data_IF_758216005509
#
_entry.id   IF_758216005509
#
_cell.length_a   1.000
_cell.length_b   1.000
_cell.length_c   1.000
_cell.angle_alpha   90.00
_cell.angle_beta   90.00
_cell.angle_gamma   90.00
#
_symmetry.space_group_name_H-M   'P 1'
#
loop_
_entity.id
_entity.type
_entity.pdbx_description
1 polymer ?
#
# COMPACT_ATOMS: atom_id res chain seq x y z
N UNK A 1 0.07 37.26 -0.12
CA UNK A 1 1.07 36.24 -1.22
C UNK A 1 2.30 36.61 -0.91
N UNK A 2 3.06 35.38 -0.66
CA UNK A 2 4.47 35.37 0.16
C UNK A 2 5.35 35.56 -1.03
N UNK A 3 6.09 36.87 -1.03
CA UNK A 3 7.51 37.17 -2.30
C UNK A 3 8.53 36.49 -1.87
N UNK A 4 9.09 35.87 -2.60
CA UNK A 4 10.41 34.41 -2.78
C UNK A 4 11.41 35.55 -2.50
N UNK A 5 11.58 36.60 -2.73
CA UNK A 5 12.49 37.93 -2.79
C UNK A 5 12.59 38.70 -1.87
N UNK A 6 12.03 38.71 -0.82
CA UNK A 6 11.39 39.51 0.82
C UNK A 6 12.33 38.45 1.69
N UNK A 7 12.35 37.25 1.61
CA UNK A 7 12.50 36.40 2.65
C UNK A 7 14.32 36.21 2.94
N UNK A 8 15.16 36.45 3.84
CA UNK A 8 16.63 36.25 3.85
C UNK A 8 16.65 34.76 3.74
N UNK A 9 18.03 34.47 3.05
CA UNK A 9 18.43 32.89 2.68
C UNK A 9 17.82 32.11 4.01
N UNK A 10 17.31 30.79 4.00
CA UNK A 10 17.63 30.21 4.81
C UNK A 10 19.35 29.79 5.56
N UNK A 11 19.46 29.61 4.29
CA UNK A 11 20.91 29.19 5.19
C UNK A 11 22.05 30.75 5.90
N UNK A 12 20.89 31.43 5.34
CA UNK A 12 22.08 33.00 5.90
C UNK A 12 21.14 33.26 7.04
N UNK A 13 19.92 32.57 7.57
CA UNK A 13 19.81 32.91 8.79
C UNK A 13 20.13 31.88 9.56
N UNK A 14 20.56 30.20 9.31
CA UNK A 14 20.59 29.51 10.33
C UNK A 14 22.06 29.58 10.31
N UNK A 15 22.69 30.29 9.65
CA UNK A 15 24.50 30.20 9.19
C UNK A 15 24.66 31.54 10.71
N UNK A 16 23.51 32.36 11.46
CA UNK A 16 24.21 33.23 12.11
C UNK A 16 24.23 32.61 14.10
N UNK A 17 25.58 32.62 14.36
CA UNK A 17 25.89 31.83 15.72
C UNK A 17 25.92 32.65 16.79
N UNK A 18 25.02 33.36 16.51
CA UNK A 18 24.89 34.15 18.05
C UNK A 18 23.20 34.78 19.09
N UNK A 19 22.56 34.18 18.02
CA UNK A 19 20.81 34.30 18.64
C UNK A 19 20.42 33.01 18.12
N UNK A 20 20.57 31.37 19.15
CA UNK A 20 19.98 30.09 19.05
C UNK A 20 18.55 30.03 18.68
N UNK A 21 17.71 31.11 19.20
CA UNK A 21 16.42 31.60 19.51
C UNK A 21 16.09 31.64 18.18
N UNK A 22 15.86 32.95 17.57
CA UNK A 22 15.96 33.08 16.34
C UNK A 22 16.23 32.37 15.02
N UNK A 23 17.40 31.76 15.24
CA UNK A 23 17.67 30.75 14.57
C UNK A 23 16.60 29.47 14.14
N UNK A 24 16.67 29.21 15.46
CA UNK A 24 15.02 27.63 15.89
C UNK A 24 14.14 28.14 15.43
N UNK A 25 13.75 29.39 15.59
CA UNK A 25 12.07 30.15 15.25
C UNK A 25 12.13 29.97 13.90
N UNK A 26 13.52 30.15 13.08
CA UNK A 26 13.26 30.54 11.44
C UNK A 26 12.95 29.25 10.97
N UNK A 27 14.25 27.97 11.57
CA UNK A 27 14.04 27.07 11.08
C UNK A 27 12.96 26.25 11.64
N UNK A 28 11.79 25.84 12.56
CA UNK A 28 10.74 25.82 13.04
C UNK A 28 9.67 26.07 11.76
N UNK A 29 9.71 27.43 11.50
CA UNK A 29 8.69 28.34 10.47
C UNK A 29 8.94 26.92 9.52
N UNK A 30 9.74 27.23 8.51
CA UNK A 30 10.03 26.33 7.37
C UNK A 30 9.95 25.06 7.19
N UNK A 31 10.62 24.34 8.58
CA UNK A 31 9.96 22.99 8.68
C UNK A 31 8.40 22.95 8.95
N UNK A 32 7.75 24.07 9.79
CA UNK A 32 6.17 23.78 9.69
C UNK A 32 5.68 23.37 8.55
N UNK A 33 6.01 24.94 7.83
CA UNK A 33 5.91 24.78 5.91
C UNK A 33 5.80 23.44 5.32
N UNK A 34 7.06 22.37 5.53
CA UNK A 34 7.31 21.19 4.94
C UNK A 34 6.53 20.34 5.44
N UNK A 35 5.99 20.24 6.54
CA UNK A 35 5.17 19.30 7.20
C UNK A 35 3.85 19.43 6.42
N UNK A 36 3.19 20.69 6.23
CA UNK A 36 2.02 21.08 6.44
C UNK A 36 2.36 20.82 4.32
N UNK A 37 3.24 21.05 3.77
CA UNK A 37 2.94 20.55 2.23
C UNK A 37 2.92 18.76 2.07
N UNK A 38 3.97 18.04 3.23
CA UNK A 38 3.49 16.48 3.22
C UNK A 38 1.41 16.32 3.20
N UNK A 39 0.94 16.91 4.22
CA UNK A 39 -0.10 16.71 4.51
C UNK A 39 -0.95 17.24 3.17
N UNK A 40 -0.72 18.17 3.22
CA UNK A 40 -1.79 18.44 1.58
C UNK A 40 -1.73 17.20 0.65
N UNK A 41 -0.26 17.08 0.37
CA UNK A 41 0.05 15.07 -0.24
C UNK A 41 -0.51 14.54 0.03
N UNK A 42 -0.77 14.06 1.27
CA UNK A 42 -1.71 13.59 1.79
C UNK A 42 -2.82 13.22 1.65
N UNK A 43 -3.53 14.84 1.57
CA UNK A 43 -4.83 14.91 1.93
C UNK A 43 -5.62 14.61 0.18
N UNK A 44 -4.48 15.39 -0.90
CA UNK A 44 -5.33 14.83 -2.17
C UNK A 44 -4.90 13.39 -2.63
N UNK A 45 -3.71 12.92 -2.38
CA UNK A 45 -3.62 11.49 -2.59
C UNK A 45 -4.80 10.52 -2.10
N UNK A 46 -5.31 10.58 -0.81
CA UNK A 46 -6.66 10.36 -0.25
C UNK A 46 -7.94 10.52 -0.88
N UNK A 47 -8.01 11.50 -0.74
CA UNK A 47 -9.04 12.09 -2.28
C UNK A 47 -9.91 11.48 -3.53
N UNK A 48 -7.94 11.69 -4.30
CA UNK A 48 -8.14 11.32 -5.45
C UNK A 48 -8.38 9.60 -5.61
N UNK A 49 -7.55 8.96 -4.73
CA UNK A 49 -8.27 7.24 -4.60
C UNK A 49 -9.27 7.17 -4.16
N UNK A 50 -9.89 7.39 -3.71
CA UNK A 50 -11.50 7.21 -2.99
C UNK A 50 -12.41 8.07 -3.77
N UNK A 51 -12.86 8.86 -4.63
CA UNK A 51 -12.84 9.91 -5.40
C UNK A 51 -12.94 9.00 -7.05
N UNK A 52 -12.05 8.34 -6.76
CA UNK A 52 -11.51 8.06 -8.64
C UNK A 52 -11.07 9.15 -9.52
N UNK A 53 -10.62 10.31 -8.84
CA UNK A 53 -10.62 11.65 -8.95
C UNK A 53 -9.26 11.82 -9.88
N UNK A 54 -9.17 12.82 -10.56
CA UNK A 54 -7.78 13.17 -10.78
C UNK A 54 -7.04 13.73 -9.96
N UNK A 55 -5.90 13.46 -9.41
CA UNK A 55 -5.14 14.24 -9.05
C UNK A 55 -4.88 15.92 -8.97
N UNK A 56 -5.36 16.93 -7.79
CA UNK A 56 -5.20 18.11 -7.80
C UNK A 56 -3.41 18.67 -7.89
N UNK A 57 -2.97 18.08 -7.06
CA UNK A 57 -1.44 18.07 -7.31
C UNK A 57 -1.13 17.27 -8.44
N UNK A 58 0.14 18.84 -9.36
CA UNK A 58 0.91 17.76 -10.68
C UNK A 58 1.98 16.93 -10.03
N UNK A 59 1.91 15.54 -10.51
CA UNK A 59 3.09 14.42 -9.73
C UNK A 59 4.33 15.16 -10.92
N UNK A 60 3.91 15.57 -11.89
CA UNK A 60 5.42 16.04 -12.92
C UNK A 60 6.09 17.09 -12.07
N UNK A 61 5.76 18.00 -11.46
CA UNK A 61 6.25 19.44 -10.38
C UNK A 61 6.71 19.01 -9.11
N UNK A 62 5.93 17.58 -8.76
CA UNK A 62 6.00 17.35 -7.35
C UNK A 62 7.64 16.89 -6.94
N UNK A 63 8.41 17.86 -6.15
CA UNK A 63 9.57 17.35 -5.48
C UNK A 63 9.27 18.25 -3.65
N UNK A 64 9.54 18.07 -2.81
CA UNK A 64 9.42 18.66 -1.86
C UNK A 64 10.32 17.97 -0.75
N UNK A 65 11.28 19.16 0.44
CA UNK A 65 12.16 18.28 1.42
C UNK A 65 11.27 17.37 2.19
N UNK A 66 12.00 16.54 2.74
CA UNK A 66 11.64 15.39 3.48
C UNK A 66 11.53 16.29 4.90
N UNK A 67 10.66 16.14 5.72
CA UNK A 67 10.60 17.07 7.31
C UNK A 67 12.04 16.48 8.31
N UNK A 68 12.31 17.11 8.66
CA UNK A 68 13.05 16.49 9.64
C UNK A 68 12.75 15.63 10.78
N UNK A 69 12.88 15.00 11.89
CA UNK A 69 12.31 14.33 12.51
C UNK A 69 11.93 15.03 14.06
N UNK A 70 10.74 14.20 14.24
CA UNK A 70 9.85 14.88 15.27
C UNK A 70 10.49 15.81 16.36
N UNK A 71 11.50 14.68 16.75
CA UNK A 71 12.41 15.46 18.05
C UNK A 71 12.62 16.89 17.74
N UNK A 72 13.52 16.86 16.78
CA UNK A 72 14.35 17.92 16.15
C UNK A 72 12.53 19.47 16.06
N UNK A 73 11.76 18.80 15.37
CA UNK A 73 11.03 19.65 15.59
C UNK A 73 9.93 19.97 16.71
N UNK A 74 9.94 19.16 17.67
CA UNK A 74 9.48 19.45 18.94
C UNK A 74 10.54 19.79 20.07
N UNK A 75 11.82 20.33 20.02
CA UNK A 75 12.72 21.10 20.69
C UNK A 75 11.99 22.16 21.30
N UNK A 76 11.84 22.22 22.71
CA UNK A 76 11.13 23.36 23.46
C UNK A 76 11.58 24.90 23.03
N UNK A 77 13.36 25.04 23.18
CA UNK A 77 13.63 26.06 22.80
C UNK A 77 14.87 26.01 21.58
N UNK A 78 15.56 27.29 21.62
CA UNK A 78 16.52 27.30 20.53
C UNK A 78 17.64 26.40 21.13
N UNK A 79 17.54 26.83 22.44
CA UNK A 79 19.00 25.66 22.72
C UNK A 79 18.78 24.14 22.87
N UNK A 80 17.68 23.89 23.03
CA UNK A 80 17.71 22.28 22.99
C UNK A 80 17.53 21.72 21.45
N UNK A 81 17.26 22.77 20.78
CA UNK A 81 17.27 22.22 18.95
C UNK A 81 18.48 22.76 18.68
N UNK A 82 19.51 23.29 19.30
CA UNK A 82 20.83 23.45 18.71
C UNK A 82 21.70 22.18 19.96
N UNK A 83 21.38 21.81 20.73
CA UNK A 83 21.63 20.57 21.34
C UNK A 83 21.70 19.52 20.65
N UNK A 84 20.56 19.09 20.18
CA UNK A 84 19.91 18.28 19.28
C UNK A 84 21.15 18.14 18.19
N UNK A 85 20.84 19.36 17.42
CA UNK A 85 21.81 19.61 16.02
C UNK A 85 23.17 19.03 16.38
N UNK A 86 23.71 19.42 17.17
CA UNK A 86 25.32 19.45 17.66
C UNK A 86 25.42 18.01 17.93
N UNK A 87 24.40 17.45 18.69
CA UNK A 87 24.51 15.64 18.39
C UNK A 87 24.48 15.24 17.45
N UNK A 88 24.25 15.88 16.20
CA UNK A 88 23.89 15.33 14.84
C UNK A 88 22.60 14.97 14.26
N UNK A 89 21.57 15.44 14.82
CA UNK A 89 20.35 15.58 14.06
C UNK A 89 20.38 16.79 12.89
N UNK A 90 19.56 16.28 12.09
CA UNK A 90 20.18 16.76 10.63
C UNK A 90 18.87 17.71 10.74
N UNK A 91 19.43 19.12 10.66
CA UNK A 91 18.32 20.34 9.93
C UNK A 91 18.36 20.68 9.12
N UNK A 92 18.53 20.19 7.81
CA UNK A 92 18.61 20.60 6.50
C UNK A 92 18.17 19.13 5.93
N UNK A 93 17.19 18.69 5.41
CA UNK A 93 16.98 17.33 4.79
C UNK A 93 17.02 17.53 3.44
N UNK A 94 17.19 16.50 3.02
CA UNK A 94 17.46 16.08 1.27
C UNK A 94 15.85 16.17 0.82
N UNK A 95 16.14 16.45 -0.51
CA UNK A 95 14.83 17.07 -1.20
C UNK A 95 14.44 15.10 -1.90
N UNK A 96 13.49 14.80 -1.75
CA UNK A 96 12.89 13.74 -2.41
C UNK A 96 12.29 14.23 -3.77
N UNK A 97 12.73 13.79 -4.89
CA UNK A 97 12.21 13.99 -6.29
C UNK A 97 12.09 12.34 -6.45
N UNK A 98 10.67 12.07 -6.69
CA UNK A 98 10.84 10.95 -7.55
C UNK A 98 10.13 11.11 -8.84
N UNK A 99 10.50 12.17 -9.74
CA UNK A 99 10.21 12.34 -10.95
C UNK A 99 11.04 11.61 -11.93
N UNK A 100 12.38 11.35 -11.72
CA UNK A 100 13.60 10.85 -12.39
C UNK A 100 13.68 9.39 -11.36
N UNK A 101 14.34 8.11 -12.33
CA UNK A 101 14.57 6.84 -11.61
C UNK A 101 15.54 6.45 -12.82
N UNK A 102 16.63 6.31 -11.91
CA UNK A 102 16.75 6.01 -10.53
C UNK A 102 16.60 7.03 -9.59
N UNK A 103 15.59 6.89 -8.46
CA UNK A 103 15.30 7.83 -7.28
C UNK A 103 16.67 7.69 -6.38
N UNK A 104 17.34 8.47 -5.68
CA UNK A 104 18.11 8.36 -4.41
C UNK A 104 17.52 8.80 -3.37
N UNK A 105 16.83 7.25 -2.78
CA UNK A 105 16.13 7.32 -1.23
C UNK A 105 16.88 8.05 0.01
N UNK A 106 16.41 9.15 0.15
CA UNK A 106 17.03 9.52 1.87
C UNK A 106 17.13 8.40 2.87
N UNK A 107 18.47 8.81 3.64
CA UNK A 107 18.57 7.59 4.61
C UNK A 107 17.38 8.44 5.78
N UNK A 108 16.94 9.41 5.84
CA UNK A 108 16.37 9.96 6.82
C UNK A 108 14.60 9.90 6.91
N UNK A 109 14.13 9.60 6.14
CA UNK A 109 12.84 8.94 5.99
C UNK A 109 11.95 7.68 6.95
N UNK A 110 13.14 7.60 7.64
CA UNK A 110 12.31 6.60 8.47
C UNK A 110 12.68 7.34 10.05
N UNK A 111 12.79 8.37 10.58
CA UNK A 111 13.10 9.47 11.76
C UNK A 111 11.78 10.05 11.90
N UNK A 112 10.74 9.76 11.22
CA UNK A 112 9.13 9.90 11.72
C UNK A 112 8.42 9.53 10.75
N UNK A 113 7.13 8.90 11.16
CA UNK A 113 5.80 8.59 10.67
C UNK A 113 5.21 9.54 9.38
N UNK A 114 5.42 10.57 9.29
CA UNK A 114 4.83 11.42 8.84
C UNK A 114 6.06 11.68 7.27
N UNK A 115 6.87 11.67 7.24
CA UNK A 115 7.86 11.26 6.02
C UNK A 115 7.58 9.91 4.84
N UNK A 116 7.76 8.66 5.91
CA UNK A 116 6.95 7.19 5.06
C UNK A 116 5.30 7.79 4.49
N UNK A 117 4.67 8.50 5.41
CA UNK A 117 3.54 8.95 4.98
C UNK A 117 3.47 10.07 3.93
N UNK A 118 4.34 11.10 3.42
CA UNK A 118 4.19 11.78 2.64
C UNK A 118 5.00 10.65 1.04
N UNK A 119 6.29 9.84 1.38
CA UNK A 119 6.63 8.73 0.65
C UNK A 119 5.34 8.40 -0.20
N UNK A 120 4.46 7.21 0.75
CA UNK A 120 3.43 7.00 0.07
C UNK A 120 2.24 7.02 -0.26
N UNK A 121 1.92 8.60 0.11
CA UNK A 121 1.43 9.60 -0.35
C UNK A 121 1.33 10.35 -2.29
N UNK A 122 2.74 10.17 -2.15
CA UNK A 122 3.81 11.00 -3.15
C UNK A 122 3.34 9.76 -4.48
N UNK A 123 3.38 8.26 -4.04
CA UNK A 123 3.50 7.41 -4.86
C UNK A 123 1.79 7.08 -5.59
N UNK A 124 1.64 7.22 -4.34
CA UNK A 124 -0.40 6.78 -4.52
C UNK A 124 -0.75 7.53 -5.51
N UNK A 125 -0.59 9.11 -5.31
CA UNK A 125 -0.95 10.36 -5.87
C UNK A 125 -0.21 10.07 -7.89
N UNK A 126 0.84 9.04 -7.96
CA UNK A 126 1.38 9.03 -9.20
C UNK A 126 0.27 7.72 -10.27
N UNK A 127 -0.26 6.79 -8.85
CA UNK A 127 -1.02 5.55 -9.27
C UNK A 127 -2.28 5.91 -9.62
N UNK A 128 -3.28 7.04 -8.90
CA UNK A 128 -3.86 7.49 -8.91
C UNK A 128 -4.30 8.46 -10.09
N UNK A 129 -3.39 8.79 -10.58
CA UNK A 129 -3.07 10.25 -11.65
C UNK A 129 -2.59 8.90 -12.88
N UNK A 130 -2.16 8.05 -12.77
CA UNK A 130 -2.16 6.90 -14.03
C UNK A 130 -3.07 6.24 -14.42
N UNK A 131 -4.26 5.73 -13.14
CA UNK A 131 -5.54 5.12 -13.26
C UNK A 131 -6.56 5.90 -13.75
N UNK A 132 -6.79 7.35 -13.60
CA UNK A 132 -7.39 8.41 -14.11
C UNK A 132 -7.29 8.88 -15.38
N UNK A 133 -5.61 8.84 -16.08
CA UNK A 133 -5.41 8.99 -17.58
C UNK A 133 -5.83 8.00 -18.38
N UNK A 134 -5.94 6.04 -17.17
CA UNK A 134 -6.44 4.98 -17.80
C UNK A 134 -7.93 5.30 -18.20
N UNK A 135 -8.39 5.25 -17.74
CA UNK A 135 -9.97 5.68 -17.73
C UNK A 135 -10.54 6.67 -18.38
N UNK A 136 -9.78 7.64 -18.94
CA UNK A 136 -10.22 8.50 -19.51
C UNK A 136 -9.60 8.45 -20.91
N UNK A 137 -8.66 7.84 -21.33
CA UNK A 137 -8.14 7.00 -22.95
C UNK A 137 -9.07 6.09 -23.87
N UNK A 138 -10.05 5.25 -22.65
CA UNK A 138 -10.48 4.03 -22.85
C UNK A 138 -12.18 4.09 -23.72
N UNK A 139 -12.05 5.00 -24.98
CA UNK A 139 -12.93 4.63 -25.96
C UNK A 139 -12.11 4.06 -27.46
N UNK A 140 -11.57 2.64 -26.99
CA UNK A 140 -11.26 1.81 -28.79
C UNK A 140 -11.25 0.40 -28.14
N UNK A 141 -12.36 0.03 -29.17
CA UNK A 141 -12.69 -1.48 -28.43
C UNK A 141 -11.98 -2.43 -28.67
N UNK A 142 -12.11 -3.54 -28.18
CA UNK A 142 -11.80 -4.98 -28.17
C UNK A 142 -10.75 -5.70 -27.26
N UNK A 143 -9.83 -4.94 -26.42
CA UNK A 143 -8.71 -5.29 -26.17
C UNK A 143 -9.16 -5.21 -24.34
N UNK A 144 -10.54 -4.76 -23.70
CA UNK A 144 -10.56 -3.83 -22.63
C UNK A 144 -11.15 -5.22 -21.54
N UNK A 145 -11.02 -6.30 -21.66
CA UNK A 145 -11.36 -7.54 -20.60
C UNK A 145 -10.15 -7.62 -19.93
N UNK A 146 -8.79 -7.23 -20.55
CA UNK A 146 -7.56 -8.34 -20.18
C UNK A 146 -7.23 -6.95 -19.37
N UNK A 147 -7.29 -6.07 -19.71
CA UNK A 147 -6.88 -4.57 -19.39
C UNK A 147 -7.58 -4.31 -17.84
N UNK A 148 -8.47 -4.70 -17.70
CA UNK A 148 -9.34 -4.45 -16.44
C UNK A 148 -8.96 -5.67 -15.06
N UNK A 149 -8.36 -6.08 -15.63
CA UNK A 149 -7.71 -7.54 -14.33
C UNK A 149 -6.53 -6.76 -14.35
N UNK A 150 -5.52 -6.19 -15.04
CA UNK A 150 -4.23 -6.25 -14.71
C UNK A 150 -3.63 -4.49 -14.72
N UNK A 151 -4.16 -3.72 -13.76
CA UNK A 151 -4.10 -2.44 -13.86
C UNK A 151 -2.59 -1.93 -14.20
N UNK A 152 -1.56 -2.80 -13.18
CA UNK A 152 -0.56 -2.35 -13.17
C UNK A 152 0.27 -2.67 -14.48
N UNK A 153 0.19 -3.55 -15.27
CA UNK A 153 0.51 -3.67 -17.00
C UNK A 153 0.28 -2.58 -17.65
N UNK A 154 -1.03 -1.73 -17.38
CA UNK A 154 -1.13 -0.58 -18.30
C UNK A 154 -0.49 0.54 -17.48
N UNK A 155 -0.31 0.27 -16.65
CA UNK A 155 0.74 1.92 -15.82
C UNK A 155 2.35 0.85 -16.52
N UNK A 156 2.78 -0.05 -16.81
CA UNK A 156 3.87 0.44 -17.17
C UNK A 156 4.05 0.51 -18.27
N UNK A 157 2.96 0.88 -19.25
CA UNK A 157 2.64 1.83 -20.85
C UNK A 157 3.36 3.24 -20.83
N UNK A 158 3.19 3.54 -19.57
CA UNK A 158 3.18 5.22 -18.94
C UNK A 158 4.69 5.20 -19.05
N UNK A 159 5.91 5.63 -19.23
CA UNK A 159 7.19 6.14 -18.14
C UNK A 159 7.20 6.10 -17.23
N UNK A 160 6.50 6.79 -16.75
CA UNK A 160 6.56 7.21 -14.88
C UNK A 160 5.64 5.55 -14.45
N UNK A 161 4.77 5.25 -14.87
CA UNK A 161 4.20 3.87 -14.69
C UNK A 161 5.06 2.82 -14.61
N UNK A 162 5.83 2.72 -15.53
CA UNK A 162 6.87 1.95 -15.51
C UNK A 162 8.24 2.03 -14.34
N UNK A 163 8.38 2.95 -13.60
CA UNK A 163 9.39 3.25 -13.17
C UNK A 163 9.10 3.03 -11.60
N UNK A 164 7.83 2.90 -11.11
CA UNK A 164 6.84 2.63 -9.77
C UNK A 164 7.31 0.99 -9.03
N UNK A 165 7.36 0.48 -10.24
CA UNK A 165 7.74 -1.46 -9.81
C UNK A 165 8.98 -1.42 -9.31
N UNK A 166 10.25 -0.36 -9.97
CA UNK A 166 11.09 -0.92 -9.04
C UNK A 166 11.75 0.04 -8.35
N UNK A 167 11.07 1.23 -8.09
CA UNK A 167 11.07 2.01 -7.30
C UNK A 167 10.40 1.44 -5.98
N UNK A 168 9.48 1.07 -5.75
CA UNK A 168 8.39 0.05 -4.46
C UNK A 168 9.05 -0.46 -3.76
N UNK A 169 10.51 -1.66 -5.05
CA UNK A 169 10.70 -2.75 -4.55
C UNK A 169 12.54 -1.98 -3.75
N UNK A 170 12.91 -0.98 -4.52
CA UNK A 170 13.82 0.23 -3.76
C UNK A 170 14.20 0.27 -2.52
N UNK A 171 12.33 0.81 -1.85
CA UNK A 171 12.31 1.49 -1.50
C UNK A 171 12.11 0.71 0.09
N UNK A 172 10.97 -0.62 -0.13
CA UNK A 172 11.43 -1.65 0.81
C UNK A 172 12.81 -2.35 1.17
N UNK A 173 14.21 -2.68 -0.11
CA UNK A 173 15.19 -2.91 0.58
C UNK A 173 15.83 -1.74 0.89
N UNK A 174 15.52 -0.55 0.55
CA UNK A 174 16.45 0.59 1.13
C UNK A 174 16.36 0.91 2.71
N UNK A 175 14.43 1.17 3.47
CA UNK A 175 14.18 0.71 4.27
C UNK A 175 13.39 -0.68 5.29
N UNK A 176 14.08 -1.36 5.00
CA UNK A 176 13.63 -2.89 5.58
C UNK A 176 13.64 -3.05 6.99
N UNK A 177 14.73 -2.82 7.48
CA UNK A 177 14.46 -2.71 8.78
C UNK A 177 13.95 -2.11 9.41
N UNK A 178 13.53 -0.62 9.25
CA UNK A 178 13.04 0.03 9.97
C UNK A 178 11.43 0.46 9.93
N UNK A 179 10.63 -0.18 8.75
CA UNK A 179 9.48 -0.95 8.15
C UNK A 179 9.41 -1.97 9.15
N UNK A 180 10.29 -2.49 9.60
CA UNK A 180 9.94 -3.71 10.01
C UNK A 180 10.13 -3.94 11.79
N UNK A 181 10.98 -3.04 11.99
CA UNK A 181 10.67 -2.78 13.31
C UNK A 181 10.24 -1.09 14.53
N UNK A 182 9.71 -0.80 13.04
CA UNK A 182 9.10 0.89 13.46
C UNK A 182 7.79 0.55 13.49
N UNK A 183 7.19 2.32 13.57
CA UNK A 183 5.41 2.05 13.22
C UNK A 183 4.76 0.55 12.55
N UNK A 184 4.45 -0.24 13.15
CA UNK A 184 3.25 -1.49 11.76
C UNK A 184 2.86 -0.66 10.72
N UNK A 185 1.80 0.42 10.93
CA UNK A 185 1.39 1.10 10.27
C UNK A 185 1.90 1.44 8.90
N UNK A 186 2.98 2.07 8.70
CA UNK A 186 4.31 2.44 7.66
C UNK A 186 4.49 1.21 6.82
N UNK A 187 4.61 -0.06 7.68
CA UNK A 187 4.72 -1.67 7.02
C UNK A 187 3.28 -1.56 5.65
N UNK A 188 2.56 -1.52 6.77
CA UNK A 188 0.80 -1.59 6.23
C UNK A 188 0.62 -0.83 4.90
N UNK A 189 1.12 0.25 4.88
CA UNK A 189 1.12 2.07 3.87
C UNK A 189 2.01 1.10 2.59
N UNK A 190 3.31 0.55 3.07
CA UNK A 190 3.68 -0.35 1.70
C UNK A 190 3.20 -1.41 0.95
N UNK A 191 2.33 -2.54 2.14
CA UNK A 191 1.46 -3.49 1.12
C UNK A 191 0.50 -3.01 0.66
N UNK A 192 -0.53 -1.71 0.86
CA UNK A 192 -1.28 -1.22 0.45
C UNK A 192 -0.75 -0.59 -1.18
N UNK A 193 0.45 0.25 -1.35
CA UNK A 193 0.85 0.37 -2.64
C UNK A 193 1.03 -0.64 -3.44
N UNK A 194 1.33 -2.34 -2.77
CA UNK A 194 1.90 -3.62 -3.72
C UNK A 194 0.10 -3.63 -4.28
N UNK A 195 -0.64 -3.35 -3.51
CA UNK A 195 -2.12 -3.80 -3.73
C UNK A 195 -2.88 -2.76 -4.35
N UNK A 196 -2.73 -1.72 -5.32
CA UNK A 196 -3.32 -0.79 -5.73
C UNK A 196 -1.90 -1.17 -7.31
N UNK A 197 -0.98 -1.63 -7.40
CA UNK A 197 -0.53 -1.65 -8.05
C UNK A 197 -0.85 -2.88 -8.79
N UNK A 198 -1.60 -3.60 -8.21
CA UNK A 198 -1.95 -5.15 -8.70
C UNK A 198 -2.99 -5.97 -8.62
N UNK A 199 -4.04 -5.08 -7.61
CA UNK A 199 -5.30 -5.24 -7.97
C UNK A 199 -6.37 -3.98 -8.25
N UNK A 200 -6.90 -4.51 -9.69
CA UNK A 200 -8.31 -3.61 -9.89
C UNK A 200 -9.68 -3.50 -8.13
N UNK A 201 -9.21 -2.55 -8.03
CA UNK A 201 -10.04 -1.99 -6.52
C UNK A 201 -11.70 -2.15 -6.57
N UNK A 202 -11.49 -1.52 -8.17
CA UNK A 202 -13.40 -1.13 -8.23
C UNK A 202 -13.87 -2.76 -8.57
N UNK A 203 -13.03 -3.36 -9.25
CA UNK A 203 -13.77 -4.89 -9.36
C UNK A 203 -14.16 -6.04 -8.13
N UNK A 204 -13.53 -5.28 -7.13
CA UNK A 204 -13.72 -6.08 -5.53
C UNK A 204 -14.61 -5.38 -4.90
N UNK A 205 -14.93 -4.03 -4.75
CA UNK A 205 -16.12 -3.72 -4.59
C UNK A 205 -17.31 -3.92 -5.34
N UNK A 206 -17.21 -4.39 -6.72
CA UNK A 206 -18.04 -4.50 -7.55
C UNK A 206 -18.97 -5.95 -6.81
N UNK A 207 -17.48 -6.40 -6.77
CA UNK A 207 -18.23 -7.78 -6.32
C UNK A 207 -18.84 -8.34 -4.97
N UNK A 208 -18.45 -6.97 -3.99
CA UNK A 208 -18.92 -6.90 -2.55
C UNK A 208 -20.65 -6.63 -2.71
N UNK A 209 -20.25 -6.22 -4.28
CA UNK A 209 -22.12 -5.37 -3.97
C UNK A 209 -22.51 -4.23 -4.41
N UNK A 210 -21.57 -3.29 -4.49
CA UNK A 210 -21.39 -2.22 -4.77
C UNK A 210 -22.76 -1.89 -5.99
N UNK A 211 -22.75 -1.84 -6.77
CA UNK A 211 -23.94 -1.74 -8.19
C UNK A 211 -24.52 -3.11 -8.16
N UNK A 212 -24.74 -3.83 -6.68
CA UNK A 212 -26.03 -5.19 -7.42
C UNK A 212 -25.66 -6.49 -7.33
N UNK A 213 -26.23 -6.92 -7.71
CA UNK A 213 -26.44 -8.56 -7.58
C UNK A 213 -25.41 -9.13 -9.05
N UNK A 214 -25.77 -8.49 -9.93
CA UNK A 214 -25.55 -8.98 -11.55
C UNK A 214 -24.46 -8.10 -11.60
N UNK A 215 -23.76 -6.87 -11.23
CA UNK A 215 -22.50 -6.54 -11.61
C UNK A 215 -21.32 -7.17 -10.63
N UNK A 216 -21.67 -7.49 -9.68
CA UNK A 216 -21.33 -8.41 -8.52
C UNK A 216 -20.95 -10.02 -8.97
N UNK A 217 -22.66 -10.41 -9.44
CA UNK A 217 -21.40 -12.06 -10.31
C UNK A 217 -20.50 -11.87 -11.37
N UNK A 218 -21.01 -10.51 -12.42
CA UNK A 218 -19.91 -10.37 -13.29
C UNK A 218 -18.47 -10.17 -12.67
N UNK A 219 -18.19 -9.25 -11.76
CA UNK A 219 -17.30 -9.05 -10.88
C UNK A 219 -16.33 -10.40 -10.74
N UNK A 220 -17.26 -11.04 -10.43
CA UNK A 220 -16.29 -12.77 -9.15
C UNK A 220 -16.09 -13.36 -10.46
N UNK A 221 -16.50 -13.35 -12.00
CA UNK A 221 -15.91 -14.17 -12.49
C UNK A 221 -15.10 -13.67 -12.98
N UNK A 222 -14.32 -12.24 -13.32
CA UNK A 222 -13.57 -11.75 -14.10
C UNK A 222 -12.59 -12.16 -12.66
N UNK A 223 -12.76 -11.70 -11.49
CA UNK A 223 -12.00 -12.00 -10.29
C UNK A 223 -11.06 -13.39 -10.61
N UNK A 224 -12.37 -14.21 -10.63
CA UNK A 224 -11.69 -15.75 -10.88
C UNK A 224 -10.52 -15.65 -11.99
N UNK A 225 -10.43 -15.29 -13.11
CA UNK A 225 -9.42 -15.68 -14.02
C UNK A 225 -8.69 -14.51 -13.41
N UNK A 226 -8.48 -13.46 -12.76
CA UNK A 226 -7.10 -12.71 -12.19
C UNK A 226 -6.53 -13.65 -11.08
N UNK A 227 -7.50 -14.43 -10.15
CA UNK A 227 -6.74 -14.98 -8.89
C UNK A 227 -6.14 -16.26 -9.56
N UNK A 228 -6.11 -16.58 -10.68
CA UNK A 228 -5.07 -17.63 -11.72
C UNK A 228 -3.47 -16.50 -11.77
N UNK A 229 -3.65 -15.54 -11.72
CA UNK A 229 -2.15 -15.13 -12.07
C UNK A 229 -1.23 -14.95 -11.07
N UNK A 230 0.12 -14.89 -11.19
CA UNK A 230 1.13 -14.71 -10.48
C UNK A 230 1.08 -13.51 -9.80
N UNK A 231 0.12 -12.42 -10.00
CA UNK A 231 -0.13 -11.13 -9.88
C UNK A 231 -0.58 -11.20 -8.68
N UNK A 232 -1.88 -11.92 -8.37
CA UNK A 232 -3.28 -11.98 -7.48
C UNK A 232 -1.98 -13.10 -6.32
N UNK A 233 -1.68 -13.98 -6.76
CA UNK A 233 -0.87 -14.55 -5.32
C UNK A 233 0.26 -13.73 -4.59
N UNK A 234 1.15 -12.77 -5.57
CA UNK A 234 1.42 -11.73 -5.04
C UNK A 234 0.89 -10.67 -4.08
N UNK A 235 -0.29 -10.15 -4.55
CA UNK A 235 -1.51 -9.43 -3.74
C UNK A 235 -1.87 -10.13 -2.66
N UNK A 236 -1.76 -11.11 -2.60
CA UNK A 236 -2.81 -12.13 -1.73
C UNK A 236 -1.33 -11.58 -0.19
N UNK A 237 -0.58 -12.19 -0.57
CA UNK A 237 0.71 -11.72 0.20
C UNK A 237 0.28 -10.58 0.98
N UNK A 238 0.61 -9.64 -0.27
CA UNK A 238 0.20 -8.50 0.67
C UNK A 238 -0.78 -8.07 1.45
N UNK A 239 -2.04 -8.47 0.94
CA UNK A 239 -3.37 -8.42 2.09
C UNK A 239 -3.14 -9.04 3.35
N UNK A 240 -2.98 -10.46 3.29
CA UNK A 240 -2.59 -11.09 4.49
C UNK A 240 -1.41 -10.33 5.43
N UNK A 241 -0.17 -10.09 4.81
CA UNK A 241 1.01 -9.29 6.08
C UNK A 241 0.57 -7.91 6.19
N UNK A 242 -1.09 -7.23 5.43
CA UNK A 242 -1.14 -5.85 6.16
C UNK A 242 -2.30 -6.35 7.07
N UNK A 243 -3.18 -7.69 7.34
CA UNK A 243 -3.56 -7.99 8.72
C UNK A 243 -2.26 -8.37 9.56
N UNK A 244 -1.53 -8.75 9.33
CA UNK A 244 -0.18 -9.14 10.65
C UNK A 244 0.07 -8.10 10.85
N UNK A 245 0.61 -7.14 9.97
CA UNK A 245 1.22 -5.52 10.97
C UNK A 245 -0.11 -4.83 11.39
N UNK A 246 -1.31 -4.88 11.39
CA UNK A 246 -2.00 -4.41 11.59
C UNK A 246 -2.75 -5.12 13.42
N UNK A 247 -2.32 -6.28 13.24
CA UNK A 247 -2.85 -7.34 14.41
C UNK A 247 -1.48 -7.20 15.38
N UNK A 248 -0.29 -6.71 14.91
CA UNK A 248 0.68 -6.25 15.78
C UNK A 248 0.88 -5.14 16.30
N UNK A 249 -0.03 -4.19 16.43
CA UNK A 249 -0.59 -2.70 17.04
C UNK A 249 -0.42 -2.34 18.24
N UNK A 250 0.06 -1.68 18.79
CA UNK A 250 -0.26 -1.30 19.38
C UNK A 250 -1.41 0.13 20.36
N UNK A 251 -1.33 0.54 20.99
CA UNK A 251 -1.97 1.40 21.52
C UNK A 251 -1.59 2.65 20.96
N UNK A 252 0.08 2.94 21.43
CA UNK A 252 0.73 3.50 21.54
C UNK A 252 1.19 4.16 19.97
N UNK A 253 0.77 3.28 19.31
CA UNK A 253 1.03 3.37 17.20
C UNK A 253 0.20 4.61 16.41
N UNK A 254 -1.06 4.97 17.70
CA UNK A 254 -2.46 5.51 16.88
C UNK A 254 -3.23 4.52 16.06
N UNK A 255 -3.94 4.95 15.20
CA UNK A 255 -4.89 4.40 13.93
C UNK A 255 -4.58 5.68 12.92
N UNK A 256 -4.02 5.37 12.21
CA UNK A 256 -3.86 5.90 10.91
C UNK A 256 -5.29 6.36 10.17
N UNK A 257 -5.56 7.19 9.46
CA UNK A 257 -6.84 7.70 8.79
C UNK A 257 -6.86 6.42 7.77
N UNK A 258 -5.77 5.57 7.07
CA UNK A 258 -5.93 4.43 6.10
C UNK A 258 -5.56 3.03 6.13
N UNK A 259 -5.80 2.88 7.82
CA UNK A 259 -5.67 1.89 8.36
C UNK A 259 -7.03 0.63 7.98
N UNK A 260 -7.97 1.32 8.51
CA UNK A 260 -8.86 0.51 8.44
C UNK A 260 -9.50 0.35 6.89
N UNK A 261 -9.24 1.42 6.14
CA UNK A 261 -9.21 1.19 4.65
C UNK A 261 -8.52 -0.11 4.17
N UNK A 262 -7.57 0.02 4.45
CA UNK A 262 -6.10 -0.72 4.14
C UNK A 262 -6.77 -2.40 4.30
N UNK A 263 -6.96 -2.31 5.66
CA UNK A 263 -7.72 -3.66 6.25
C UNK A 263 -8.97 -4.27 5.43
N UNK A 264 -10.04 -3.23 5.02
CA UNK A 264 -10.87 -3.59 4.16
C UNK A 264 -10.62 -3.99 2.95
N UNK A 265 -9.75 -3.43 2.46
CA UNK A 265 -9.62 -3.49 1.20
C UNK A 265 -8.63 -4.88 0.92
N UNK A 266 -7.74 -4.98 1.82
CA UNK A 266 -7.18 -6.32 1.72
C UNK A 266 -7.94 -7.38 2.14
N UNK A 267 -8.81 -7.28 2.76
CA UNK A 267 -10.38 -8.71 3.36
C UNK A 267 -10.74 -8.62 1.89
N UNK A 268 -11.00 -7.79 1.20
CA UNK A 268 -11.61 -8.13 -0.28
C UNK A 268 -11.19 -8.98 -1.06
N UNK A 269 -10.08 -8.32 -1.13
CA UNK A 269 -8.69 -8.97 -1.89
C UNK A 269 -8.65 -10.36 -1.80
N UNK A 270 -8.34 -10.64 -0.26
CA UNK A 270 -7.61 -12.18 0.12
C UNK A 270 -9.11 -12.96 0.41
N UNK A 271 -10.14 -12.11 0.83
CA UNK A 271 -11.59 -13.11 0.88
C UNK A 271 -11.97 -13.38 -0.48
N UNK A 272 -12.15 -12.58 -1.41
CA UNK A 272 -12.32 -13.36 -3.01
C UNK A 272 -11.42 -13.65 -3.78
N UNK A 273 -10.11 -13.69 -3.52
CA UNK A 273 -8.91 -14.93 -4.02
C UNK A 273 -9.58 -15.80 -3.33
N UNK A 274 -9.40 -15.96 -2.07
CA UNK A 274 -9.40 -17.36 -1.44
C UNK A 274 -11.06 -18.22 -1.85
N UNK A 275 -12.06 -17.33 -1.86
CA UNK A 275 -13.53 -17.71 -2.79
C UNK A 275 -13.39 -18.38 -4.13
N UNK A 276 -12.52 -17.67 -5.03
CA UNK A 276 -12.37 -17.64 -6.21
C UNK A 276 -11.56 -18.94 -6.33
N UNK A 277 -11.12 -19.64 -5.64
CA UNK A 277 -9.76 -20.62 -5.47
C UNK A 277 -9.53 -21.13 -6.71
N UNK A 278 -7.93 -20.93 -6.99
CA UNK A 278 -7.57 -21.30 -7.96
C UNK A 278 -7.14 -22.95 -8.07
N UNK A 279 -7.43 -23.68 -8.82
CA UNK A 279 -6.98 -25.25 -9.18
C UNK A 279 -5.67 -25.38 -8.52
N UNK A 280 -4.66 -24.56 -8.28
CA UNK A 280 -3.34 -24.48 -7.55
C UNK A 280 -3.16 -24.53 -6.05
N UNK A 281 -4.53 -23.99 -5.81
CA UNK A 281 -4.83 -24.03 -3.84
C UNK A 281 -5.36 -25.80 -3.85
N UNK A 282 -5.58 -26.46 -4.58
CA UNK A 282 -5.98 -27.97 -4.54
C UNK A 282 -4.62 -28.77 -4.64
N UNK A 283 -3.59 -28.61 -3.83
CA UNK A 283 -2.22 -29.27 -4.71
C UNK A 283 -2.89 -31.04 -3.97
N UNK A 284 -2.47 -31.84 -5.67
CA UNK A 284 -2.22 -33.11 -5.13
C UNK A 284 -2.22 -34.02 -3.72
N UNK A 285 -3.15 -34.79 -3.47
CA UNK A 285 -3.21 -35.49 -1.98
C UNK A 285 -2.09 -36.90 -1.90
N UNK A 286 -0.39 -36.04 -2.56
CA UNK A 286 0.38 -37.19 -2.62
C UNK A 286 1.46 -36.45 -1.14
N UNK A 287 2.02 -38.53 -0.79
CA UNK A 287 2.81 -38.10 0.68
C UNK A 287 3.93 -37.16 0.57
N UNK A 288 4.53 -36.91 -0.91
CA UNK A 288 5.41 -35.29 -1.35
C UNK A 288 4.95 -34.02 -1.78
N UNK A 289 3.52 -33.99 -1.44
CA UNK A 289 3.36 -32.43 -2.19
C UNK A 289 3.74 -31.23 -0.92
N UNK A 290 4.30 -30.44 -1.03
CA UNK A 290 5.38 -29.03 -0.25
C UNK A 290 4.13 -28.90 0.89
N UNK A 291 4.69 -28.62 1.59
CA UNK A 291 4.29 -27.91 2.97
C UNK A 291 3.03 -26.65 2.14
N UNK A 292 2.12 -26.59 3.40
CA UNK A 292 1.19 -25.22 3.07
C UNK A 292 1.62 -24.18 3.67
N UNK A 293 1.88 -23.09 2.81
CA UNK A 293 2.66 -21.51 2.78
C UNK A 293 1.47 -20.61 4.08
N UNK A 294 1.90 -20.46 5.37
CA UNK A 294 1.55 -19.54 5.91
C UNK A 294 1.35 -18.49 5.85
N UNK A 295 -0.21 -17.92 5.58
CA UNK A 295 0.00 -16.27 5.08
C UNK A 295 0.41 -15.24 5.99
N UNK A 296 0.05 -15.32 6.92
CA UNK A 296 0.75 -14.96 8.24
C UNK A 296 2.37 -15.01 8.66
N UNK A 297 2.88 -15.67 8.23
CA UNK A 297 4.44 -15.79 8.51
C UNK A 297 5.24 -14.40 7.65
N UNK A 298 6.01 -14.26 8.46
CA UNK A 298 7.07 -13.21 7.60
C UNK A 298 7.73 -13.19 6.84
N UNK A 299 7.19 -12.62 5.63
CA UNK A 299 7.75 -12.38 4.47
C UNK A 299 9.08 -11.56 4.40
N UNK A 300 10.58 -12.13 3.68
CA UNK A 300 11.38 -11.57 3.51
C UNK A 300 11.31 -10.65 1.75
N UNK A 301 10.50 -9.62 2.00
CA UNK A 301 10.21 -9.15 0.46
C UNK A 301 11.40 -8.69 -0.69
N UNK A 302 12.54 -8.54 0.43
CA UNK A 302 13.77 -8.58 -0.80
C UNK A 302 14.24 -9.85 -1.35
N UNK A 303 13.80 -10.87 -0.87
CA UNK A 303 13.75 -12.46 -1.64
C UNK A 303 12.72 -12.76 -2.44
N UNK A 304 11.83 -11.86 -2.01
CA UNK A 304 10.71 -11.61 -3.28
C UNK A 304 10.36 -11.33 -4.84
N UNK A 305 11.82 -10.14 -4.54
CA UNK A 305 11.62 -8.89 -5.32
C UNK A 305 10.47 -8.36 -5.97
N UNK A 306 10.52 -8.45 -7.57
CA UNK A 306 9.82 -8.33 -8.30
C UNK A 306 8.94 -9.19 -9.17
N UNK A 307 8.75 -10.57 -8.32
CA UNK A 307 7.61 -11.64 -8.43
C UNK A 307 6.27 -11.19 -8.71
N UNK A 308 6.28 -11.36 -9.64
CA UNK A 308 4.21 -11.32 -9.63
C UNK A 308 4.27 -9.73 -10.13
N UNK A 309 5.16 -9.06 -9.69
CA UNK A 309 4.80 -7.42 -10.04
C UNK A 309 4.58 -7.31 -11.82
N UNK A 310 3.88 -6.20 -12.19
CA UNK A 310 3.45 -5.79 -13.15
C UNK A 310 4.88 -5.34 -14.16
N UNK A 311 4.54 -5.81 -16.20
CA UNK A 311 5.89 -6.01 -16.38
C UNK A 311 6.60 -6.29 -16.53
N UNK A 312 6.90 -8.18 -15.73
CA UNK A 312 7.87 -8.30 -15.52
C UNK A 312 7.32 -9.98 -15.90
N UNK A 313 8.05 -10.32 -16.95
CA UNK A 313 7.65 -12.20 -17.93
C UNK A 313 8.42 -13.01 -16.84
N UNK A 314 9.60 -12.96 -16.42
CA UNK A 314 10.26 -13.44 -15.63
C UNK A 314 11.45 -13.22 -14.17
N UNK A 315 11.77 -12.76 -13.74
CA UNK A 315 12.72 -12.77 -12.40
C UNK A 315 13.93 -14.19 -12.36
N UNK A 316 15.14 -13.50 -12.36
CA UNK A 316 16.34 -14.44 -12.24
C UNK A 316 16.40 -15.54 -11.36
N UNK A 317 16.53 -16.58 -10.87
CA UNK A 317 16.42 -17.80 -9.84
C UNK A 317 17.04 -17.58 -8.97
N UNK A 318 17.71 -16.66 -8.69
CA UNK A 318 19.01 -16.68 -7.66
C UNK A 318 18.10 -16.68 -6.43
N UNK A 319 17.20 -16.24 -5.98
CA UNK A 319 16.71 -16.54 -4.58
C UNK A 319 15.13 -17.67 -4.25
N UNK A 320 15.17 -18.61 -3.69
CA UNK A 320 14.46 -19.30 -3.12
C UNK A 320 13.34 -19.09 -1.36
N UNK A 321 12.77 -18.41 -1.82
CA UNK A 321 11.57 -18.26 -1.14
C UNK A 321 10.57 -19.20 -1.22
N UNK A 322 9.65 -19.45 0.00
CA UNK A 322 8.15 -20.12 0.08
C UNK A 322 7.27 -19.33 -0.82
N UNK A 323 7.10 -17.71 -0.12
CA UNK A 323 6.55 -17.12 -0.79
C UNK A 323 6.90 -16.89 -2.17
N UNK A 324 7.87 -16.54 -2.53
CA UNK A 324 8.27 -16.41 -4.23
C UNK A 324 7.39 -17.84 -5.44
N UNK A 325 8.12 -19.09 -4.07
CA UNK A 325 7.81 -20.04 -5.07
C UNK A 325 5.85 -20.19 -5.32
N UNK A 326 5.11 -19.95 -3.83
CA UNK A 326 3.92 -19.37 -4.21
C UNK A 326 3.55 -18.37 -5.13
N UNK A 327 4.13 -17.25 -5.80
CA UNK A 327 3.57 -16.68 -6.30
C UNK A 327 3.62 -17.19 -7.53
N UNK A 328 5.33 -17.38 -7.75
CA UNK A 328 5.56 -18.43 -9.28
C UNK A 328 4.16 -19.60 -10.02
N UNK A 329 4.39 -20.69 -8.61
CA UNK A 329 3.78 -21.92 -9.40
C UNK A 329 2.56 -21.90 -8.48
N UNK A 330 2.43 -20.92 -7.37
CA UNK A 330 1.01 -21.85 -6.37
C UNK A 330 0.98 -22.64 -5.34
N UNK A 331 0.38 -22.93 -5.17
CA UNK A 331 0.51 -23.75 -3.88
C UNK A 331 -0.53 -23.88 -2.74
N UNK A 332 -0.79 -25.01 -1.96
CA UNK A 332 -1.46 -24.57 -0.73
C UNK A 332 -1.11 -23.64 0.42
N UNK A 333 -2.40 -23.37 0.78
CA UNK A 333 -1.95 -22.44 1.95
C UNK A 333 -2.85 -22.29 3.34
N UNK A 334 -2.06 -21.82 4.45
CA UNK A 334 -2.95 -21.75 5.83
C UNK A 334 -3.15 -20.44 5.74
N UNK A 335 -4.05 -20.35 6.85
CA UNK A 335 -4.15 -19.37 7.76
C UNK A 335 -4.22 -19.33 9.22
N UNK A 336 -3.54 -18.41 10.10
CA UNK A 336 -3.51 -18.79 11.79
C UNK A 336 -3.26 -20.34 11.92
N UNK A 337 -2.78 -20.95 10.90
CA UNK A 337 -2.31 -22.48 11.14
C UNK A 337 -3.07 -23.67 11.21
N UNK A 338 -4.60 -23.07 10.35
CA UNK A 338 -5.34 -23.42 9.89
C UNK A 338 -5.03 -23.94 8.07
N UNK A 339 -5.18 -25.23 8.23
CA UNK A 339 -5.01 -25.41 6.91
C UNK A 339 -6.44 -25.73 6.20
N UNK A 340 -6.77 -25.47 4.89
CA UNK A 340 -7.54 -25.24 4.26
C UNK A 340 -7.67 -25.75 2.64
N UNK A 341 -8.59 -26.51 2.26
CA UNK A 341 -8.72 -26.50 0.91
C UNK A 341 -9.45 -25.03 0.55
N UNK A 342 -9.08 -24.51 -1.01
CA UNK A 342 -9.67 -23.06 -0.86
C UNK A 342 -11.23 -23.10 -1.72
N UNK A 343 -11.90 -22.18 -1.46
CA UNK A 343 -13.42 -22.23 -1.46
C UNK A 343 -14.15 -20.94 -0.42
N UNK A 344 -15.08 -21.19 -0.35
CA UNK A 344 -16.01 -20.84 0.19
C UNK A 344 -15.61 -20.48 2.32
N UNK A 345 -15.92 -21.74 2.43
CA UNK A 345 -15.30 -21.86 3.70
C UNK A 345 -14.33 -21.50 4.11
N UNK A 346 -13.13 -21.10 3.28
CA UNK A 346 -11.92 -20.78 3.80
C UNK A 346 -11.90 -19.22 3.76
N UNK A 347 -12.85 -18.57 2.52
CA UNK A 347 -12.45 -16.94 2.82
C UNK A 347 -13.71 -16.57 3.73
N UNK A 348 -14.62 -17.40 4.39
CA UNK A 348 -15.72 -16.90 5.24
C UNK A 348 -14.87 -16.30 6.31
N UNK A 349 -14.02 -17.72 6.86
CA UNK A 349 -13.11 -17.47 7.60
C UNK A 349 -11.92 -16.48 7.89
N UNK A 350 -11.55 -16.05 6.80
CA UNK A 350 -10.68 -14.86 7.11
C UNK A 350 -11.26 -13.85 6.87
N UNK A 351 -11.85 -13.80 6.54
CA UNK A 351 -13.69 -12.67 6.47
C UNK A 351 -13.82 -12.25 7.42
N UNK A 352 -14.15 -13.15 8.72
CA UNK A 352 -14.21 -13.01 9.67
C UNK A 352 -12.94 -12.90 10.68
N UNK A 353 -12.15 -13.00 10.62
CA UNK A 353 -10.79 -12.77 11.30
C UNK A 353 -10.68 -11.12 10.89
N UNK A 354 -10.97 -10.80 9.64
CA UNK A 354 -10.77 -9.28 9.47
C UNK A 354 -11.67 -8.71 10.22
N UNK A 355 -12.61 -9.01 10.23
CA UNK A 355 -13.63 -7.99 10.63
C UNK A 355 -13.15 -8.34 12.17
N UNK A 356 -12.76 -9.15 13.00
CA UNK A 356 -12.92 -9.00 14.18
C UNK A 356 -11.75 -8.16 14.43
N UNK A 357 -10.39 -7.91 13.24
CA UNK A 357 -9.46 -7.03 13.30
C UNK A 357 -10.24 -5.98 13.47
N UNK A 358 -10.91 -5.33 12.73
CA UNK A 358 -11.55 -4.02 12.18
C UNK A 358 -12.36 -3.66 13.71
N UNK A 359 -12.96 -4.47 14.50
CA UNK A 359 -13.64 -4.11 15.33
C UNK A 359 -12.55 -3.93 16.47
N UNK A 360 -11.42 -4.41 16.45
CA UNK A 360 -10.56 -3.73 17.84
C UNK A 360 -9.97 -2.97 17.55
N UNK A 361 -9.35 -2.77 15.85
CA UNK A 361 -8.07 -1.86 15.72
C UNK A 361 -9.05 -0.38 15.11
N UNK A 362 -9.55 -0.70 14.52
CA UNK A 362 -10.67 0.30 13.71
C UNK A 362 -11.13 1.57 14.44
N UNK A 363 -11.20 2.75 14.05
CA UNK A 363 -11.80 4.07 14.75
C UNK A 363 -12.72 4.62 13.86
N UNK A 364 -12.98 4.37 12.75
CA UNK A 364 -13.62 5.48 11.63
C UNK A 364 -14.33 4.50 10.57
N UNK A 365 -15.51 4.58 10.92
CA UNK A 365 -16.70 3.56 9.83
C UNK A 365 -16.70 2.09 10.16
N UNK A 366 -15.82 1.49 10.62
CA UNK A 366 -15.51 0.31 11.09
C UNK A 366 -16.98 -0.63 11.15
N UNK A 367 -18.30 0.11 11.41
CA UNK A 367 -19.52 -0.91 11.46
C UNK A 367 -19.98 -0.88 10.21
N UNK A 368 -19.45 -0.41 9.39
CA UNK A 368 -20.01 0.32 7.92
C UNK A 368 -19.19 -1.19 6.74
N UNK A 369 -17.68 -1.01 7.43
CA UNK A 369 -16.80 -2.19 6.79
C UNK A 369 -17.39 -3.31 7.20
N UNK A 370 -17.19 -3.96 8.37
CA UNK A 370 -17.64 -4.95 9.34
C UNK A 370 -19.05 -5.54 8.76
N UNK A 371 -20.22 -4.86 8.43
CA UNK A 371 -21.51 -4.49 7.49
C UNK A 371 -21.38 -5.42 6.19
N UNK A 372 -20.71 -4.76 5.59
CA UNK A 372 -20.29 -4.99 4.02
C UNK A 372 -19.80 -6.57 3.80
N UNK A 373 -18.57 -6.60 4.80
CA UNK A 373 -17.61 -7.77 4.87
C UNK A 373 -18.74 -8.79 5.32
N UNK A 374 -19.51 -8.64 6.38
CA UNK A 374 -20.40 -9.98 6.56
C UNK A 374 -21.56 -10.30 5.51
N UNK A 375 -21.81 -9.23 5.30
CA UNK A 375 -22.65 -9.86 3.95
C UNK A 375 -22.09 -10.27 3.15
N UNK A 376 -21.30 -9.72 2.25
CA UNK A 376 -20.38 -10.21 1.49
C UNK A 376 -20.12 -11.90 2.04
N UNK A 377 -19.69 -12.16 2.99
CA UNK A 377 -19.78 -13.51 2.90
C UNK A 377 -20.63 -14.43 3.40
N UNK A 378 -21.73 -13.82 3.34
CA UNK A 378 -23.13 -14.74 3.86
C UNK A 378 -23.98 -15.25 2.09
N UNK A 379 -23.28 -13.85 1.53
CA UNK A 379 -23.80 -13.69 -0.12
C UNK A 379 -22.76 -14.72 -1.32
N UNK A 380 -21.41 -14.61 -0.65
CA UNK A 380 -20.91 -15.96 -1.51
C UNK A 380 -21.61 -17.75 -1.36
N UNK A 381 -22.27 -17.57 -0.20
CA UNK A 381 -23.11 -18.89 -0.39
C UNK A 381 -23.62 -19.47 -1.49
N UNK A 382 -24.88 -18.32 -1.90
CA UNK A 382 -25.85 -18.60 -2.63
C UNK A 382 -25.46 -18.67 -3.99
N UNK A 383 -23.95 -18.24 -4.26
CA UNK A 383 -23.24 -18.20 -5.41
C UNK A 383 -22.60 -19.79 -5.94
N UNK A 384 -22.24 -20.53 -4.56
CA UNK A 384 -21.84 -21.51 -4.99
C UNK A 384 -22.98 -23.28 -5.47
N UNK A 385 -24.19 -22.54 -4.94
CA UNK A 385 -25.40 -23.62 -5.21
C UNK A 385 -26.14 -22.58 -6.11
N UNK A 386 -26.19 -22.64 -7.37
CA UNK A 386 -26.58 -22.22 -8.38
C UNK A 386 -27.96 -23.59 -8.00
N UNK A 387 -28.88 -23.18 -7.93
CA UNK A 387 -29.83 -23.17 -7.65
C UNK A 387 -30.14 -23.84 -8.98
N UNK A 388 -30.66 -25.06 -9.63
CA UNK A 388 -30.98 -25.98 -10.89
C UNK A 388 -32.07 -25.41 -11.47
N UNK A 389 -32.37 -24.45 -12.42
CA UNK A 389 -33.75 -24.07 -12.56
C UNK A 389 -34.69 -25.37 -13.07
N UNK A 390 -36.00 -24.84 -12.77
CA UNK A 390 -36.78 -25.87 -12.98
C UNK A 390 -37.47 -26.82 -14.62
#
# INVERSE_FOLDING_TARGET
LFLPSRASSLHACLSQPQDKELAWRAWAKTESVKRMIVCLVMIDSFFASNSAGQPVIRIDALQFHIPCSRELFNAPTGHHWAQLASAGAITISPVLDLRIYPTILPSLVTQSDIEIHGLKATIWLQIAALKHRFLNRGIHEGSLEYIDLFPGDQYCRDSTGAMLVPLVCDIYSKYKYELETGNPNCLALWHTIGIGLTANMDLFELAAGRDGVEAAKLSIAKISQWAQSPTARRVCLHAAQTYTCMSRRTILDGTMFNSEIALFNSDLVLGFYLYAAPEHLEGGSGASSPLPLELLEDIDWSQVGMEGLPGIDTCPEYATSAARHFIKEGGRVSFSGFKHSGGYGLSKRVVLEFVGLLEEVGRWNVREFCHILRIMSDGMIELENPVSPP
#
